data_IF_286105869590
#
_entry.id   IF_286105869590
#
_cell.length_a   1.000
_cell.length_b   1.000
_cell.length_c   1.000
_cell.angle_alpha   90.00
_cell.angle_beta   90.00
_cell.angle_gamma   90.00
#
_symmetry.space_group_name_H-M   'P 1'
#
loop_
_entity.id
_entity.type
_entity.pdbx_description
1 polymer ?
#
# COMPACT_ATOMS: atom_id res chain seq x y z
N UNK A 1 -62.60 -50.51 14.30
CA UNK A 1 -61.21 -49.93 14.73
C UNK A 1 -59.97 -50.79 13.95
N UNK A 2 -60.17 -51.15 12.66
CA UNK A 2 -58.60 -51.25 11.80
C UNK A 2 -58.64 -49.97 11.09
N UNK A 3 -59.38 -49.60 10.28
CA UNK A 3 -59.64 -48.60 9.43
C UNK A 3 -59.54 -47.45 9.71
N UNK A 4 -60.15 -46.73 11.58
CA UNK A 4 -60.05 -45.83 12.06
C UNK A 4 -58.35 -46.00 12.07
N UNK A 5 -57.39 -46.83 12.70
CA UNK A 5 -56.21 -47.14 12.90
C UNK A 5 -55.18 -46.64 12.11
N UNK A 6 -55.83 -46.85 10.64
CA UNK A 6 -55.46 -46.67 9.10
C UNK A 6 -55.05 -45.50 8.63
N UNK A 7 -56.42 -44.46 8.94
CA UNK A 7 -56.79 -43.24 9.08
C UNK A 7 -55.75 -42.22 10.11
N UNK A 8 -55.58 -42.71 11.69
CA UNK A 8 -54.51 -42.12 12.10
C UNK A 8 -53.44 -42.34 11.86
N UNK A 9 -52.87 -43.26 11.12
CA UNK A 9 -50.96 -43.54 10.76
C UNK A 9 -51.34 -42.54 9.49
N UNK A 10 -52.05 -42.61 8.54
CA UNK A 10 -51.86 -41.40 7.27
C UNK A 10 -51.58 -40.00 7.58
N UNK A 11 -52.48 -39.63 8.67
CA UNK A 11 -52.54 -38.16 9.21
C UNK A 11 -50.94 -38.11 10.00
N UNK A 12 -50.85 -39.13 10.77
CA UNK A 12 -49.51 -38.73 11.23
C UNK A 12 -48.38 -38.27 10.21
N UNK A 13 -48.37 -39.68 9.40
CA UNK A 13 -47.70 -39.81 8.23
C UNK A 13 -47.66 -37.95 7.31
N UNK A 14 -48.95 -37.51 6.96
CA UNK A 14 -49.22 -36.25 6.56
C UNK A 14 -48.68 -35.40 6.83
N UNK A 15 -49.17 -34.97 8.26
CA UNK A 15 -48.27 -34.24 9.49
C UNK A 15 -46.53 -34.53 9.58
N UNK A 16 -46.12 -34.97 9.59
CA UNK A 16 -44.68 -35.70 9.83
C UNK A 16 -44.01 -35.20 8.21
N UNK A 17 -44.85 -35.17 6.91
CA UNK A 17 -44.13 -34.68 5.82
C UNK A 17 -44.42 -33.16 5.72
N UNK A 18 -45.30 -32.45 6.18
CA UNK A 18 -45.63 -31.14 6.49
C UNK A 18 -44.39 -30.01 7.30
N UNK A 19 -44.07 -31.18 8.24
CA UNK A 19 -42.42 -30.33 9.01
C UNK A 19 -41.58 -30.67 8.33
N UNK A 20 -41.54 -31.23 7.05
CA UNK A 20 -40.13 -31.25 6.42
C UNK A 20 -40.49 -30.50 5.35
N UNK A 21 -40.75 -29.44 5.21
CA UNK A 21 -40.92 -28.41 4.03
C UNK A 21 -40.84 -27.30 4.60
N UNK A 22 -40.95 -27.09 5.86
CA UNK A 22 -40.20 -25.85 6.56
C UNK A 22 -38.62 -25.65 6.41
N UNK A 23 -37.99 -26.36 5.23
CA UNK A 23 -36.41 -25.97 5.02
C UNK A 23 -36.10 -24.52 4.98
N UNK A 24 -35.11 -24.26 5.85
CA UNK A 24 -34.10 -22.83 5.72
C UNK A 24 -34.89 -22.11 4.51
N UNK A 25 -35.52 -21.05 4.83
CA UNK A 25 -35.82 -20.12 3.71
C UNK A 25 -34.57 -19.19 3.50
N UNK A 26 -33.98 -19.26 5.13
CA UNK A 26 -32.79 -18.30 5.37
C UNK A 26 -31.35 -18.85 4.51
N UNK A 27 -31.97 -19.81 3.89
CA UNK A 27 -30.14 -20.76 2.95
C UNK A 27 -30.29 -20.21 2.36
N UNK A 28 -31.38 -20.04 1.37
CA UNK A 28 -31.34 -19.48 -0.03
C UNK A 28 -31.84 -17.72 -0.25
N UNK A 29 -32.14 -17.42 0.82
CA UNK A 29 -31.41 -15.99 0.62
C UNK A 29 -30.44 -16.00 -0.01
N UNK A 30 -30.41 -15.55 -1.24
CA UNK A 30 -28.75 -15.28 -1.81
C UNK A 30 -28.97 -13.83 -0.96
N UNK A 31 -27.52 -13.71 -0.22
CA UNK A 31 -27.51 -12.18 0.68
C UNK A 31 -27.02 -11.77 -0.91
N UNK A 32 -27.72 -11.02 -1.40
CA UNK A 32 -27.50 -9.93 -2.51
C UNK A 32 -25.80 -9.79 -2.57
N UNK A 33 -25.26 -9.95 -3.37
CA UNK A 33 -23.64 -9.50 -3.32
C UNK A 33 -23.81 -7.54 -3.65
N UNK A 34 -24.49 -7.41 -3.35
CA UNK A 34 -24.87 -5.83 -3.50
C UNK A 34 -24.87 -5.55 -1.88
N UNK A 35 -25.43 -6.36 -0.64
CA UNK A 35 -25.19 -5.94 0.58
C UNK A 35 -24.01 -5.97 1.66
N UNK A 36 -22.66 -6.39 0.56
CA UNK A 36 -21.66 -6.15 1.88
C UNK A 36 -21.41 -4.92 1.48
N UNK A 37 -21.21 -4.26 2.91
CA UNK A 37 -21.16 -3.39 3.12
C UNK A 37 -19.95 -1.89 2.65
N UNK A 38 -20.11 -1.25 1.67
CA UNK A 38 -19.41 -1.09 0.65
C UNK A 38 -17.72 -0.61 1.15
N UNK A 39 -17.79 0.29 1.96
CA UNK A 39 -17.05 1.39 3.15
C UNK A 39 -15.85 -0.05 3.67
N UNK A 40 -16.42 -1.30 4.35
CA UNK A 40 -15.80 -2.56 4.20
C UNK A 40 -15.01 -3.17 3.22
N UNK A 41 -15.48 -3.17 1.91
CA UNK A 41 -15.22 -3.70 0.73
C UNK A 41 -13.61 -2.83 0.66
N UNK A 42 -14.07 -1.37 0.40
CA UNK A 42 -13.09 -0.75 -0.29
C UNK A 42 -11.65 -0.70 0.72
N UNK A 43 -12.21 -0.62 2.25
CA UNK A 43 -10.66 -0.85 2.95
C UNK A 43 -10.16 -1.80 3.06
N UNK A 44 -10.30 -2.98 2.63
CA UNK A 44 -10.47 -4.55 2.77
C UNK A 44 -9.66 -4.08 1.62
N UNK A 45 -9.71 -3.71 0.15
CA UNK A 45 -9.18 -3.68 -0.98
C UNK A 45 -8.15 -2.99 -1.14
N UNK A 46 -8.46 -1.75 -0.19
CA UNK A 46 -7.28 -0.65 0.15
C UNK A 46 -6.03 -1.33 1.26
N UNK A 47 -6.11 -2.19 2.24
CA UNK A 47 -5.34 -3.03 3.30
C UNK A 47 -4.50 -4.10 2.28
N UNK A 48 -5.57 -4.65 0.86
CA UNK A 48 -4.96 -5.95 0.45
C UNK A 48 -4.22 -5.48 -0.73
N UNK A 49 -4.64 -4.60 -1.79
CA UNK A 49 -3.86 -3.85 -2.67
C UNK A 49 -3.00 -3.01 -2.48
N UNK A 50 -3.49 -1.76 -1.88
CA UNK A 50 -3.05 -0.36 -1.73
C UNK A 50 -1.56 -0.10 -0.74
N UNK A 51 -2.15 -1.29 0.40
CA UNK A 51 -1.05 -1.47 1.69
C UNK A 51 0.42 -2.44 1.23
N UNK A 52 1.25 -1.92 2.09
CA UNK A 52 2.31 -3.11 1.57
C UNK A 52 2.35 -3.59 3.10
N UNK A 53 1.96 -4.88 3.10
CA UNK A 53 1.64 -5.73 4.07
C UNK A 53 3.16 -6.81 4.33
N UNK A 54 3.84 -7.02 3.28
CA UNK A 54 4.37 -8.18 3.48
C UNK A 54 5.64 -7.87 2.32
N UNK A 55 5.26 -7.00 1.48
CA UNK A 55 6.40 -6.78 0.34
C UNK A 55 7.34 -6.30 0.45
N UNK A 56 8.51 -6.77 0.64
CA UNK A 56 9.53 -5.51 0.85
C UNK A 56 9.88 -5.18 -1.15
N UNK A 57 9.83 -3.89 -0.74
CA UNK A 57 10.09 -2.80 -2.20
C UNK A 57 11.10 -2.58 -2.60
N UNK A 58 11.88 -2.75 -1.49
CA UNK A 58 13.41 -2.37 -1.51
C UNK A 58 14.36 -3.49 -0.86
N UNK A 59 14.45 -4.69 -1.22
CA UNK A 59 15.24 -5.49 -0.60
C UNK A 59 16.42 -5.28 -0.85
N UNK A 60 16.50 -4.64 -1.70
CA UNK A 60 18.28 -4.03 -2.52
C UNK A 60 18.28 -3.02 -2.89
N UNK A 61 18.02 -2.07 -2.20
CA UNK A 61 18.21 -0.50 -2.58
C UNK A 61 19.17 0.22 -1.02
N UNK A 62 18.63 -0.56 -0.14
CA UNK A 62 19.64 -0.59 0.95
C UNK A 62 21.01 -1.11 0.49
N UNK A 63 21.12 -2.15 -0.15
CA UNK A 63 22.51 -2.53 -0.57
C UNK A 63 23.26 -1.25 -1.24
N UNK A 64 22.60 -0.41 -1.58
CA UNK A 64 23.02 1.06 -2.72
C UNK A 64 24.04 1.73 -1.42
N UNK A 65 23.36 1.67 -0.09
CA UNK A 65 24.14 2.82 1.24
C UNK A 65 25.02 1.98 1.52
N UNK A 66 25.50 2.84 2.37
CA UNK A 66 26.89 3.02 3.05
C UNK A 66 26.60 2.55 4.82
N UNK A 67 25.45 1.83 4.85
CA UNK A 67 24.90 1.00 6.04
C UNK A 67 25.03 0.01 6.15
N UNK A 68 25.33 -0.89 4.98
CA UNK A 68 25.55 -2.58 4.66
C UNK A 68 26.88 -2.79 4.42
N UNK A 69 27.44 -3.82 5.12
CA UNK A 69 28.43 -4.48 4.77
C UNK A 69 28.39 -6.00 5.03
N UNK A 70 29.44 -6.79 4.24
CA UNK A 70 29.34 -8.17 4.33
C UNK A 70 29.70 -8.56 5.58
N UNK A 71 29.07 -9.38 5.96
CA UNK A 71 29.36 -9.90 7.17
C UNK A 71 30.19 -11.63 6.71
N UNK A 72 31.22 -11.40 7.38
CA UNK A 72 32.12 -13.34 6.45
C UNK A 72 31.13 -14.41 7.19
N UNK A 73 31.06 -15.28 6.21
CA UNK A 73 30.23 -16.68 6.53
C UNK A 73 30.73 -17.98 5.20
N UNK A 74 31.36 -18.96 5.99
CA UNK A 74 31.75 -20.06 4.85
C UNK A 74 30.28 -20.95 4.53
N UNK A 75 29.17 -20.48 4.84
CA UNK A 75 27.58 -20.96 4.96
C UNK A 75 27.37 -20.74 3.39
N UNK A 76 27.55 -21.85 2.26
CA UNK A 76 26.91 -21.68 0.95
C UNK A 76 25.59 -21.30 0.74
N UNK A 77 24.67 -20.78 1.55
CA UNK A 77 23.59 -20.58 1.55
C UNK A 77 23.63 -18.39 1.92
N UNK A 78 24.18 -18.17 2.41
CA UNK A 78 25.20 -16.77 2.45
C UNK A 78 25.39 -16.50 1.69
N UNK A 79 26.65 -17.15 0.90
CA UNK A 79 27.67 -17.63 -0.11
C UNK A 79 26.82 -16.99 -1.57
N UNK A 80 25.44 -17.74 -1.56
CA UNK A 80 24.42 -17.00 -2.60
C UNK A 80 23.49 -16.55 -2.08
N UNK A 81 23.06 -16.01 -1.18
CA UNK A 81 22.35 -14.59 -1.08
C UNK A 81 23.28 -13.11 -1.35
N UNK A 82 24.79 -13.36 -0.73
CA UNK A 82 25.47 -12.47 -1.46
C UNK A 82 26.16 -12.12 -2.61
N UNK A 83 25.97 -13.51 -3.60
CA UNK A 83 25.79 -13.52 -4.84
C UNK A 83 24.94 -12.51 -5.73
N UNK A 84 24.03 -12.86 -5.20
CA UNK A 84 22.54 -12.04 -5.83
C UNK A 84 22.48 -10.98 -5.43
N UNK A 85 23.29 -10.42 -4.49
CA UNK A 85 23.28 -9.15 -3.80
C UNK A 85 23.91 -8.18 -4.66
N UNK A 86 25.46 -8.86 -4.96
CA UNK A 86 26.43 -8.57 -5.31
C UNK A 86 26.55 -7.10 -6.77
N UNK A 87 25.44 -7.50 -7.69
CA UNK A 87 25.52 -6.37 -8.76
C UNK A 87 24.90 -5.19 -7.77
N UNK A 88 24.24 -5.18 -7.06
CA UNK A 88 23.63 -3.85 -6.43
C UNK A 88 24.41 -3.23 -5.54
N UNK A 89 24.93 -3.93 -4.62
CA UNK A 89 26.12 -3.91 -3.90
C UNK A 89 26.82 -3.51 -4.85
N UNK A 90 27.90 -3.53 -5.83
CA UNK A 90 28.74 -2.96 -6.85
C UNK A 90 28.54 -1.83 -7.45
N UNK A 91 27.29 -1.45 -7.69
CA UNK A 91 26.51 -0.44 -8.26
C UNK A 91 26.48 -0.92 -9.90
N UNK A 92 26.46 -2.07 -10.37
CA UNK A 92 27.11 -2.55 -11.15
C UNK A 92 25.54 -1.62 -12.68
N UNK A 93 25.87 -0.97 -13.34
CA UNK A 93 25.09 -0.48 -14.73
C UNK A 93 23.69 -1.28 -15.06
N UNK A 94 24.04 -2.88 -15.03
CA UNK A 94 23.12 -3.53 -15.06
C UNK A 94 22.80 -4.38 -14.27
N UNK A 95 22.17 -3.73 -13.29
CA UNK A 95 22.42 -4.43 -11.45
C UNK A 95 20.38 -4.92 -11.70
N UNK A 96 19.96 -4.82 -12.19
CA UNK A 96 18.39 -4.83 -11.98
C UNK A 96 18.23 -6.01 -13.25
N UNK A 97 19.07 -6.24 -14.40
CA UNK A 97 18.80 -6.86 -15.14
C UNK A 97 19.67 -8.09 -14.96
N UNK A 98 20.66 -8.21 -14.03
CA UNK A 98 21.10 -9.23 -13.30
C UNK A 98 20.76 -9.85 -12.47
N UNK A 99 19.72 -9.14 -11.34
CA UNK A 99 18.96 -9.43 -10.47
C UNK A 99 17.70 -10.24 -11.08
N UNK A 100 17.34 -9.77 -11.93
CA UNK A 100 16.11 -10.40 -12.70
C UNK A 100 16.69 -12.14 -13.06
N UNK A 101 17.57 -11.95 -13.43
CA UNK A 101 18.05 -13.16 -13.83
C UNK A 101 18.56 -14.42 -12.80
N UNK A 102 19.02 -13.70 -11.93
CA UNK A 102 19.42 -14.26 -10.32
C UNK A 102 18.20 -14.78 -9.47
N UNK A 103 16.97 -14.19 -9.52
CA UNK A 103 15.91 -14.51 -9.04
C UNK A 103 14.70 -14.88 -9.66
N UNK A 104 14.44 -15.92 -9.42
CA UNK A 104 12.65 -16.30 -10.13
C UNK A 104 11.76 -15.86 -9.79
N UNK A 105 11.67 -14.77 -8.92
CA UNK A 105 10.28 -14.06 -8.25
C UNK A 105 10.59 -12.27 -7.67
N UNK A 106 9.87 -11.66 -8.02
CA UNK A 106 9.16 -10.52 -7.17
C UNK A 106 10.36 -9.47 -6.55
N UNK A 107 11.51 -9.52 -7.05
CA UNK A 107 12.32 -8.37 -6.93
C UNK A 107 12.03 -6.87 -7.87
N UNK A 108 11.21 -7.07 -9.03
CA UNK A 108 11.04 -5.86 -9.53
C UNK A 108 10.52 -4.78 -8.82
N UNK A 109 10.85 -3.79 -8.11
CA UNK A 109 10.31 -2.89 -7.68
C UNK A 109 9.54 -1.81 -8.66
N UNK A 110 9.63 -1.70 -9.81
CA UNK A 110 8.60 -1.06 -10.31
C UNK A 110 7.56 -1.39 -10.44
N UNK A 111 7.23 -2.73 -10.87
CA UNK A 111 6.12 -3.66 -11.00
C UNK A 111 5.36 -3.27 -9.92
N UNK A 112 6.20 -3.85 -8.53
CA UNK A 112 5.56 -3.65 -7.22
C UNK A 112 4.68 -2.30 -6.99
N UNK A 113 5.51 -1.51 -7.54
CA UNK A 113 5.02 0.02 -6.66
C UNK A 113 3.86 0.76 -7.85
N UNK A 114 3.55 0.06 -8.93
CA UNK A 114 2.23 0.18 -9.75
C UNK A 114 1.40 -0.81 -9.68
N UNK A 115 1.65 -2.22 -9.05
CA UNK A 115 0.50 -2.70 -8.38
C UNK A 115 0.26 -2.03 -7.43
N UNK A 116 0.93 -1.64 -6.34
CA UNK A 116 -0.04 -0.67 -5.76
C UNK A 116 -0.49 0.59 -5.57
N UNK A 117 -0.27 1.30 -6.69
CA UNK A 117 -0.82 2.89 -7.32
C UNK A 117 -2.23 2.31 -8.02
N UNK A 118 -1.96 0.88 -8.48
CA UNK A 118 -3.09 0.52 -9.21
C UNK A 118 -4.16 0.35 -7.95
N UNK A 119 -3.83 -0.51 -6.96
CA UNK A 119 -5.01 -0.62 -6.26
C UNK A 119 -5.71 0.54 -5.12
N UNK A 120 -4.33 1.66 -5.01
CA UNK A 120 -4.92 3.14 -4.54
C UNK A 120 -5.80 3.52 -5.66
N UNK A 121 -5.71 3.16 -7.11
CA UNK A 121 -6.74 3.52 -8.06
C UNK A 121 -7.70 3.30 -7.83
N UNK A 122 -7.79 2.08 -8.00
CA UNK A 122 -9.07 1.01 -8.20
C UNK A 122 -10.64 1.99 -6.57
N UNK A 123 -9.57 1.71 -5.31
CA UNK A 123 -10.39 2.57 -4.16
C UNK A 123 -10.64 4.08 -4.59
N UNK A 124 -9.78 5.21 -4.93
CA UNK A 124 -9.99 6.50 -5.50
C UNK A 124 -11.14 6.17 -6.04
N UNK A 125 -11.35 5.61 -7.48
CA UNK A 125 -12.10 5.68 -8.85
C UNK A 125 -13.84 5.06 -7.85
N UNK A 126 -13.53 3.92 -7.32
CA UNK A 126 -14.86 3.30 -6.15
C UNK A 126 -15.88 4.13 -5.51
N UNK A 127 -14.70 4.88 -4.69
CA UNK A 127 -15.47 6.06 -3.56
C UNK A 127 -16.37 6.23 -3.65
N UNK A 128 -17.06 6.71 -4.90
CA UNK A 128 -18.07 7.88 -5.09
C UNK A 128 -19.47 7.19 -5.20
N UNK A 129 -19.31 6.10 -5.71
CA UNK A 129 -20.37 4.48 -6.15
C UNK A 129 -20.67 4.01 -5.35
N UNK A 130 -20.14 4.07 -3.93
CA UNK A 130 -20.55 3.40 -3.09
C UNK A 130 -21.16 3.96 -1.93
N UNK A 131 -22.16 2.68 -1.44
CA UNK A 131 -22.73 3.41 0.03
C UNK A 131 -22.04 3.38 1.17
N UNK A 132 -21.79 4.47 1.92
CA UNK A 132 -21.28 4.31 3.71
C UNK A 132 -21.61 4.83 4.06
N UNK A 133 -20.65 5.62 4.95
CA UNK A 133 -20.62 6.21 6.07
C UNK A 133 -19.26 7.43 5.47
N UNK A 134 -20.10 8.77 5.74
CA UNK A 134 -19.11 9.51 4.67
C UNK A 134 -17.57 10.10 4.98
N UNK A 135 -17.47 9.58 6.68
CA UNK A 135 -16.08 10.54 6.75
C UNK A 135 -15.59 9.03 6.60
N UNK A 136 -15.92 7.96 6.97
CA UNK A 136 -14.47 6.81 6.54
C UNK A 136 -14.26 6.67 4.96
N UNK A 137 -15.40 6.96 4.07
CA UNK A 137 -14.95 7.42 2.69
C UNK A 137 -14.11 8.38 2.85
N UNK A 138 -14.37 9.51 2.95
CA UNK A 138 -12.86 10.58 3.00
C UNK A 138 -11.63 10.28 4.08
N UNK A 139 -11.62 9.14 4.59
CA UNK A 139 -10.75 8.59 5.27
C UNK A 139 -10.14 7.84 4.63
N UNK A 140 -11.00 6.83 4.13
CA UNK A 140 -10.60 5.92 3.25
C UNK A 140 -9.78 6.54 1.60
N UNK A 141 -10.07 8.00 1.46
CA UNK A 141 -9.70 8.37 0.44
C UNK A 141 -8.52 9.03 0.48
N UNK A 142 -8.26 9.71 1.79
CA UNK A 142 -7.15 10.37 2.60
C UNK A 142 -5.83 9.09 2.46
N UNK A 143 -6.23 8.02 2.80
CA UNK A 143 -5.49 7.00 2.88
C UNK A 143 -4.80 6.64 1.69
N UNK A 144 -5.74 6.46 0.69
CA UNK A 144 -5.18 6.13 -0.78
C UNK A 144 -4.56 7.19 -1.64
N UNK A 145 -4.65 8.20 -1.33
CA UNK A 145 -3.84 9.36 -1.75
C UNK A 145 -2.49 9.81 -1.24
N UNK A 146 -2.46 9.63 0.11
CA UNK A 146 -1.31 9.30 0.57
C UNK A 146 -0.43 8.29 0.12
N UNK A 147 -0.85 7.05 0.35
CA UNK A 147 -0.16 5.85 -0.17
C UNK A 147 0.42 6.06 -2.00
N UNK A 148 -0.71 6.44 -2.76
CA UNK A 148 -0.41 6.69 -3.84
C UNK A 148 0.95 8.10 -4.13
N UNK A 149 0.98 8.89 -3.87
CA UNK A 149 1.92 10.15 -3.47
C UNK A 149 3.40 9.39 -2.70
N UNK A 150 3.25 8.84 -1.88
CA UNK A 150 4.49 8.04 -1.05
C UNK A 150 4.98 7.12 -2.37
N UNK A 151 4.08 5.82 -3.06
CA UNK A 151 4.55 5.24 -4.24
C UNK A 151 5.28 5.93 -4.85
N UNK A 152 4.46 7.39 -6.06
CA UNK A 152 5.25 8.29 -6.98
C UNK A 152 6.44 8.36 -6.40
N UNK A 153 6.78 9.07 -5.00
CA UNK A 153 7.63 9.52 -4.73
C UNK A 153 8.79 8.57 -4.48
N UNK A 154 8.75 7.20 -4.67
CA UNK A 154 9.62 5.80 -4.32
C UNK A 154 9.99 5.84 -5.91
N UNK A 155 8.97 5.80 -6.65
CA UNK A 155 9.21 5.62 -7.97
C UNK A 155 9.88 6.62 -8.83
N UNK A 156 9.39 7.90 -8.52
CA UNK A 156 10.70 9.23 -9.01
C UNK A 156 11.82 9.07 -8.49
N UNK A 157 12.47 9.02 -7.36
CA UNK A 157 13.48 8.99 -6.91
C UNK A 157 14.28 7.59 -6.95
N UNK A 158 14.04 6.72 -7.90
CA UNK A 158 14.56 5.29 -7.97
C UNK A 158 14.76 5.30 -9.60
N UNK A 159 13.98 5.78 -10.09
CA UNK A 159 13.97 5.62 -11.74
C UNK A 159 14.41 6.70 -12.45
N UNK A 160 14.22 8.13 -11.97
CA UNK A 160 14.17 9.14 -12.60
C UNK A 160 15.72 9.76 -11.86
N UNK A 161 16.09 10.88 -12.62
CA UNK A 161 17.22 11.77 -12.24
C UNK A 161 17.04 12.73 -11.17
N UNK A 162 17.51 13.05 -10.19
CA UNK A 162 17.37 13.77 -8.89
C UNK A 162 16.95 14.86 -9.07
N UNK A 163 15.96 15.53 -8.52
CA UNK A 163 15.44 16.90 -8.65
C UNK A 163 16.06 17.83 -8.67
N UNK A 164 17.41 17.67 -8.44
CA UNK A 164 17.99 19.39 -7.86
C UNK A 164 19.30 18.74 -8.93
N UNK A 165 19.20 18.10 -9.63
CA UNK A 165 20.38 18.11 -10.50
C UNK A 165 20.63 18.77 -11.41
N UNK A 166 21.99 19.63 -11.64
CA UNK A 166 22.45 20.84 -12.50
C UNK A 166 22.17 20.20 -13.93
N UNK A 167 21.77 21.16 -14.69
CA UNK A 167 21.63 21.14 -16.18
C UNK A 167 20.63 20.14 -16.60
N UNK A 168 20.02 20.20 -15.84
CA UNK A 168 18.18 19.35 -15.70
C UNK A 168 17.13 20.38 -15.71
N UNK A 169 16.66 20.23 -16.99
CA UNK A 169 14.90 21.48 -17.27
C UNK A 169 13.97 20.14 -16.74
N UNK A 170 13.59 20.06 -15.83
CA UNK A 170 12.64 19.10 -15.34
C UNK A 170 11.55 19.01 -15.80
N UNK A 171 11.39 19.95 -16.84
CA UNK A 171 10.01 19.78 -17.68
C UNK A 171 9.88 19.34 -18.57
N UNK A 172 11.47 18.78 -18.93
CA UNK A 172 11.32 17.86 -20.35
C UNK A 172 12.13 16.76 -20.02
N UNK A 173 12.84 16.87 -18.66
CA UNK A 173 13.73 15.60 -17.63
C UNK A 173 12.43 14.28 -18.16
N UNK A 174 12.32 13.27 -17.90
CA UNK A 174 11.74 12.19 -17.99
C UNK A 174 11.69 11.52 -17.14
N UNK A 175 10.79 11.74 -16.09
CA UNK A 175 10.24 10.97 -14.90
C UNK A 175 9.67 9.46 -14.56
N UNK A 176 8.46 9.53 -14.57
CA UNK A 176 7.83 7.96 -14.52
C UNK A 176 6.52 8.04 -15.05
N UNK A 177 6.05 7.14 -15.84
CA UNK A 177 4.24 7.02 -16.37
C UNK A 177 3.68 7.68 -15.02
N UNK A 178 2.28 8.52 -15.40
CA UNK A 178 1.69 8.93 -14.63
C UNK A 178 0.66 8.38 -14.57
N UNK A 179 -0.38 7.24 -13.62
CA UNK A 179 -1.52 6.40 -13.82
C UNK A 179 -2.42 6.62 -12.87
N UNK A 180 -3.17 7.56 -12.67
CA UNK A 180 -4.15 8.29 -11.83
C UNK A 180 -5.50 7.71 -11.67
N UNK A 181 -6.23 6.81 -12.42
CA UNK A 181 -7.16 5.93 -12.65
C UNK A 181 -6.72 5.14 -12.60
N UNK A 182 -7.71 3.72 -12.31
CA UNK A 182 -7.76 2.43 -12.73
C UNK A 182 -8.35 1.82 -13.64
N UNK A 183 -8.75 2.48 -15.03
CA UNK A 183 -9.58 2.38 -16.16
C UNK A 183 -8.35 2.02 -16.88
N UNK A 184 -8.40 0.88 -17.31
CA UNK A 184 -7.70 0.23 -18.71
C UNK A 184 -7.48 0.77 -20.20
N UNK A 185 -6.43 1.06 -20.38
CA UNK A 185 -6.19 2.19 -21.95
C UNK A 185 -5.77 1.16 -22.57
N UNK A 186 -5.74 1.12 -24.42
CA UNK A 186 -5.62 0.30 -24.86
C UNK A 186 -4.03 0.70 -25.11
N UNK A 187 -3.51 2.18 -24.83
CA UNK A 187 -1.79 2.57 -25.13
C UNK A 187 -1.51 2.73 -23.88
N UNK A 188 -0.13 2.31 -23.93
CA UNK A 188 0.88 2.05 -22.57
C UNK A 188 1.25 3.62 -22.29
N UNK A 189 1.10 4.10 -21.24
CA UNK A 189 1.83 5.23 -20.64
C UNK A 189 3.23 5.72 -21.29
N UNK A 190 3.22 6.97 -21.84
CA UNK A 190 4.48 7.39 -21.51
C UNK A 190 5.05 8.21 -20.52
N UNK A 191 6.19 7.64 -20.14
CA UNK A 191 6.63 8.50 -19.11
C UNK A 191 6.90 10.17 -18.99
N UNK A 192 6.39 10.94 -18.11
CA UNK A 192 6.23 11.90 -18.03
C UNK A 192 7.27 12.53 -17.25
N UNK A 193 7.23 14.56 -17.28
CA UNK A 193 8.20 14.90 -17.24
C UNK A 193 8.40 14.66 -15.40
N UNK A 194 9.73 15.04 -14.97
CA UNK A 194 9.79 14.73 -13.45
C UNK A 194 9.29 15.98 -12.57
N UNK A 195 8.74 17.27 -13.20
CA UNK A 195 8.00 18.36 -12.97
C UNK A 195 6.83 18.05 -12.50
N UNK A 196 6.05 17.21 -13.41
CA UNK A 196 4.36 17.02 -13.52
C UNK A 196 4.58 15.45 -12.44
N UNK A 197 5.38 14.78 -12.24
CA UNK A 197 4.95 13.75 -11.14
C UNK A 197 5.00 14.40 -10.09
N UNK A 198 6.11 15.20 -9.50
CA UNK A 198 6.53 15.66 -8.60
C UNK A 198 5.22 17.02 -7.78
N UNK A 199 4.59 17.53 -9.03
CA UNK A 199 3.22 18.08 -9.03
C UNK A 199 2.09 17.19 -8.69
N UNK A 200 1.79 15.99 -9.41
CA UNK A 200 1.06 14.69 -8.97
C UNK A 200 1.31 14.38 -7.33
N UNK A 201 2.70 14.42 -6.72
CA UNK A 201 2.93 13.63 -5.53
C UNK A 201 2.19 15.12 -4.76
N UNK A 202 2.64 16.36 -4.67
CA UNK A 202 2.39 17.18 -4.24
C UNK A 202 0.65 17.62 -3.67
N UNK A 203 -0.24 17.31 -5.47
CA UNK A 203 -1.19 17.28 -5.56
C UNK A 203 -2.23 16.22 -4.19
N UNK A 204 -1.41 14.89 -4.36
CA UNK A 204 -2.18 13.36 -3.31
C UNK A 204 -1.96 14.46 -2.24
N UNK A 205 -0.62 14.45 -1.57
CA UNK A 205 -0.21 14.51 -0.18
C UNK A 205 -1.47 15.48 0.37
N UNK A 206 -1.33 16.29 -0.46
CA UNK A 206 -1.44 17.88 0.30
C UNK A 206 -3.17 17.79 0.40
N UNK A 207 -3.99 16.84 -0.89
CA UNK A 207 -5.46 16.41 -0.28
C UNK A 207 -6.10 15.18 0.73
N UNK A 208 -4.36 15.03 0.88
CA UNK A 208 -4.62 13.60 1.82
C UNK A 208 -4.38 14.10 3.05
N UNK A 209 -3.36 15.10 3.39
CA UNK A 209 -3.24 15.73 5.06
C UNK A 209 -4.29 16.40 5.65
N UNK A 210 -5.18 17.34 4.16
CA UNK A 210 -6.41 17.91 4.62
C UNK A 210 -7.36 16.85 4.93
N UNK A 211 -7.63 16.05 4.40
CA UNK A 211 -8.81 14.81 4.83
C UNK A 211 -8.27 13.99 6.18
N UNK A 212 -7.03 13.61 6.03
CA UNK A 212 -6.68 12.45 7.21
C UNK A 212 -6.55 14.00 8.72
N UNK A 213 -6.37 14.74 8.66
CA UNK A 213 -6.53 15.83 9.84
C UNK A 213 -8.21 16.10 10.11
N UNK A 214 -9.01 15.50 9.36
CA UNK A 214 -10.47 16.15 9.67
C UNK A 214 -10.96 14.72 9.82
N UNK A 215 -10.55 13.70 9.25
CA UNK A 215 -10.77 11.99 9.46
C UNK A 215 -10.28 10.87 9.61
N UNK A 216 -8.94 11.09 10.06
CA UNK A 216 -8.12 10.36 9.92
C UNK A 216 -8.17 9.93 11.79
N UNK A 217 -7.57 8.40 11.93
CA UNK A 217 -7.32 8.03 12.85
C UNK A 217 -6.00 7.97 13.72
N UNK A 218 -5.76 8.49 14.34
CA UNK A 218 -4.10 8.35 15.17
C UNK A 218 -3.84 7.31 15.77
N UNK A 219 -4.76 6.48 15.86
CA UNK A 219 -4.42 5.23 16.85
C UNK A 219 -4.22 3.83 16.15
N UNK A 220 -3.96 3.97 15.01
CA UNK A 220 -3.93 2.90 14.73
C UNK A 220 -2.60 2.42 13.84
N UNK A 221 -1.96 1.92 14.56
CA UNK A 221 -0.09 1.44 14.30
C UNK A 221 -0.01 1.05 12.54
N UNK A 222 -0.78 0.51 11.65
CA UNK A 222 -0.44 0.01 10.55
C UNK A 222 -0.73 0.74 9.67
N UNK A 223 -1.32 1.77 9.70
CA UNK A 223 -2.45 2.57 8.54
C UNK A 223 -1.56 3.83 8.34
N UNK A 224 -1.77 4.35 7.38
CA UNK A 224 -1.53 5.67 6.89
C UNK A 224 -2.39 6.35 8.48
N UNK A 225 -1.02 7.55 8.84
CA UNK A 225 -2.25 8.65 9.73
C UNK A 225 -1.76 10.43 9.18
N UNK A 226 -2.52 11.09 9.91
CA UNK A 226 -1.98 12.63 9.47
C UNK A 226 -0.69 12.52 9.69
N UNK A 227 -0.16 11.63 10.33
CA UNK A 227 1.68 12.29 11.29
C UNK A 227 2.25 11.95 9.66
N UNK A 228 2.08 10.72 9.33
CA UNK A 228 2.41 10.16 8.31
C UNK A 228 2.59 10.74 7.12
N UNK A 229 1.41 11.47 7.09
CA UNK A 229 1.69 12.51 5.56
C UNK A 229 2.52 13.80 5.84
N UNK A 230 2.42 14.26 7.38
CA UNK A 230 3.22 15.46 7.28
C UNK A 230 4.36 15.02 7.33
N UNK A 231 4.95 14.03 7.74
CA UNK A 231 6.67 13.75 7.35
C UNK A 231 6.91 13.67 6.36
N UNK A 232 6.03 12.75 5.01
CA UNK A 232 5.98 12.46 3.99
C UNK A 232 6.35 13.95 3.20
N UNK A 233 5.33 14.69 3.43
CA UNK A 233 5.45 16.30 3.09
C UNK A 233 6.62 16.85 3.01
N UNK A 234 7.18 16.73 4.69
CA UNK A 234 8.26 17.56 4.96
C UNK A 234 9.12 16.27 3.73
N UNK A 235 9.59 15.34 4.00
CA UNK A 235 10.95 14.88 3.20
C UNK A 235 10.57 15.26 1.59
N UNK A 236 9.37 15.57 1.01
CA UNK A 236 9.07 15.53 -0.54
C UNK A 236 9.71 17.10 -0.63
N UNK A 237 9.04 17.91 -0.11
CA UNK A 237 9.99 19.53 0.02
C UNK A 237 11.35 19.40 0.52
N UNK A 238 11.87 18.63 1.32
CA UNK A 238 13.28 18.25 1.17
C UNK A 238 13.96 18.42 -0.20
N UNK A 239 13.87 16.97 -0.49
CA UNK A 239 13.86 16.51 -1.66
C UNK A 239 13.86 17.60 -2.88
N UNK A 240 12.87 18.28 -3.09
CA UNK A 240 12.94 19.76 -3.75
C UNK A 240 13.30 20.76 -3.47
N UNK A 241 14.31 21.06 -2.53
CA UNK A 241 14.84 21.99 -1.23
C UNK A 241 14.04 23.07 -1.22
N UNK A 242 12.99 23.20 -1.53
CA UNK A 242 11.86 23.76 -0.20
C UNK A 242 12.29 24.07 1.01
N UNK A 243 13.08 24.59 1.35
CA UNK A 243 13.68 24.42 2.62
C UNK A 243 12.32 24.90 3.74
N UNK A 244 12.23 26.15 3.70
CA UNK A 244 10.96 26.72 4.45
C UNK A 244 9.63 25.77 4.46
N UNK A 245 8.97 25.10 3.81
CA UNK A 245 8.29 23.97 3.36
C UNK A 245 8.61 22.68 4.08
N UNK A 246 9.46 22.34 3.60
CA UNK A 246 9.85 21.08 4.28
C UNK A 246 9.52 21.66 6.15
N UNK A 247 10.64 22.58 6.61
CA UNK A 247 10.75 23.08 7.87
C UNK A 247 9.77 23.30 8.31
N UNK A 248 8.33 23.69 7.54
CA UNK A 248 7.03 23.95 8.38
C UNK A 248 6.20 23.20 9.02
N UNK A 249 6.60 21.75 7.96
CA UNK A 249 5.36 20.30 7.98
C UNK A 249 6.96 19.55 8.90
N UNK A 250 7.90 19.44 8.96
CA UNK A 250 8.61 19.21 10.19
C UNK A 250 8.08 19.64 11.28
N UNK A 251 7.53 20.87 11.70
CA UNK A 251 7.70 21.42 13.11
C UNK A 251 5.90 20.80 12.88
N UNK A 252 4.85 20.33 12.54
CA UNK A 252 3.59 20.28 12.85
C UNK A 252 4.51 18.61 13.07
N UNK A 253 4.64 17.89 12.65
CA UNK A 253 5.05 16.47 13.23
C UNK A 253 5.77 16.22 14.79
N UNK A 254 6.65 17.40 14.71
CA UNK A 254 7.36 17.49 16.07
C UNK A 254 6.68 18.20 17.06
N UNK A 255 5.69 18.66 16.95
CA UNK A 255 4.88 19.73 17.87
C UNK A 255 3.69 18.73 18.34
N UNK A 256 3.11 17.56 17.41
CA UNK A 256 2.19 16.87 17.56
C UNK A 256 2.50 15.60 18.12
N UNK A 257 4.26 14.74 17.94
CA UNK A 257 4.76 14.10 18.67
C UNK A 257 6.20 14.06 19.01
N UNK A 258 6.44 15.22 20.33
CA UNK A 258 7.52 15.46 20.20
C UNK A 258 8.81 14.60 21.03
N UNK A 259 8.21 13.20 21.66
CA UNK A 259 8.92 12.83 22.04
C UNK A 259 9.24 11.27 20.78
N UNK A 260 10.68 11.43 21.12
CA UNK A 260 11.73 10.62 20.29
C UNK A 260 11.68 9.13 21.18
N UNK A 261 11.22 8.36 20.63
CA UNK A 261 11.69 6.91 21.62
C UNK A 261 12.99 6.71 21.21
N UNK A 262 13.49 6.07 22.60
CA UNK A 262 14.52 5.84 22.87
C UNK A 262 15.34 4.34 22.73
N UNK A 263 16.08 4.20 21.81
CA UNK A 263 16.67 2.83 21.04
C UNK A 263 16.74 1.36 22.71
N UNK A 264 17.21 2.02 23.43
CA UNK A 264 16.76 0.97 24.14
C UNK A 264 15.43 0.04 24.88
N UNK A 265 14.14 1.23 24.31
CA UNK A 265 12.51 0.47 24.30
C UNK A 265 12.55 -0.38 22.83
N UNK A 266 13.77 -0.34 22.26
CA UNK A 266 13.40 -1.57 20.81
C UNK A 266 14.18 -2.98 21.12
N UNK A 267 15.50 -2.60 21.98
CA UNK A 267 15.89 -3.62 22.28
C UNK A 267 16.61 -4.15 23.48
N UNK A 268 16.38 -5.35 23.53
CA UNK A 268 16.42 -6.19 24.96
C UNK A 268 17.70 -6.87 24.27
N UNK A 269 19.07 -6.08 24.45
CA UNK A 269 19.98 -7.35 23.74
C UNK A 269 20.24 -8.19 25.10
N UNK A 270 19.64 -9.22 25.18
CA UNK A 270 20.73 -10.79 25.63
C UNK A 270 21.80 -10.75 25.15
N UNK A 271 22.74 -10.42 25.56
CA UNK A 271 24.24 -10.65 25.31
C UNK A 271 24.14 -12.33 26.28
N UNK A 272 23.67 -13.13 25.41
CA UNK A 272 24.12 -14.33 25.22
C UNK A 272 25.95 -14.44 25.07
N UNK A 273 26.27 -14.44 26.30
CA UNK A 273 28.03 -14.58 26.45
C UNK A 273 28.54 -15.75 25.66
N UNK A 274 29.36 -15.80 24.57
CA UNK A 274 29.74 -16.36 23.62
C UNK A 274 31.07 -17.21 24.46
#
# INVERSE_FOLDING_TARGET
MIDDMKSFFYCLIFMALSIGIMGCGDFLEESSQDEVRPSTVLEQLLLGEGYLRTDCIYPYLELLTDNVQNAYSDNESHVTVLQQGLPVFTWDVDMFDKMEELYTTGIDTWEKLYSKIKGCNVVLDMLDDVTGDENEKLNQRGQALALRGYYYFLLINTFAQPYNKEGVDLNTALGVPLIVSSAVKDEFPARESIAKVYQQIERDLLEAVDLMDKYGQNNIQYKVTPLFVYNLLSRMYLYVENWGKAAEYASVVITRNPQLRRLSDFVTIEVDEW
#
